data_IF_398689846639
#
_entry.id   IF_398689846639
#
_cell.length_a   1.000
_cell.length_b   1.000
_cell.length_c   1.000
_cell.angle_alpha   90.00
_cell.angle_beta   90.00
_cell.angle_gamma   90.00
#
_symmetry.space_group_name_H-M   'P 1'
#
loop_
_entity.id
_entity.type
_entity.pdbx_description
1 polymer ?
#
# COMPACT_ATOMS: atom_id res chain seq x y z
N UNK A 1 -34.22 49.90 -1.76
CA UNK A 1 -34.27 49.09 -2.99
C UNK A 1 -33.78 49.93 -4.15
N UNK A 2 -32.51 49.08 -4.13
CA UNK A 2 -31.96 49.65 -5.05
C UNK A 2 -30.68 48.46 -6.01
N UNK A 3 -31.29 47.88 -7.10
CA UNK A 3 -30.59 46.39 -7.77
C UNK A 3 -29.18 46.76 -8.37
N UNK A 4 -28.20 46.13 -8.36
CA UNK A 4 -27.36 45.75 -9.61
C UNK A 4 -26.07 46.04 -9.81
N UNK A 5 -24.82 45.48 -9.09
CA UNK A 5 -24.09 44.89 -9.23
C UNK A 5 -23.55 43.62 -10.01
N UNK A 6 -22.89 42.85 -10.72
CA UNK A 6 -22.81 42.24 -10.72
C UNK A 6 -21.25 41.62 -10.64
N UNK A 7 -20.56 41.14 -9.22
CA UNK A 7 -19.17 40.31 -9.67
C UNK A 7 -18.17 39.89 -10.61
N UNK A 8 -17.30 41.40 -11.45
CA UNK A 8 -16.22 40.83 -12.45
C UNK A 8 -15.51 40.63 -11.66
N UNK A 9 -14.78 40.46 -10.23
CA UNK A 9 -13.80 39.67 -10.15
C UNK A 9 -13.78 38.34 -10.20
N UNK A 10 -14.73 37.57 -10.22
CA UNK A 10 -14.55 35.46 -10.32
C UNK A 10 -14.15 35.44 -11.62
N UNK A 11 -14.46 36.67 -13.00
CA UNK A 11 -14.20 35.98 -13.93
C UNK A 11 -12.73 36.05 -14.59
N UNK A 12 -12.26 36.77 -14.07
CA UNK A 12 -10.88 37.10 -14.20
C UNK A 12 -10.08 35.67 -14.01
N UNK A 13 -9.71 35.08 -12.95
CA UNK A 13 -9.75 34.18 -12.16
C UNK A 13 -9.81 32.90 -12.98
N UNK A 14 -10.71 32.41 -13.24
CA UNK A 14 -11.45 31.52 -14.18
C UNK A 14 -10.95 31.41 -15.69
N UNK A 15 -10.68 32.74 -16.40
CA UNK A 15 -9.33 32.97 -17.38
C UNK A 15 -8.20 32.02 -17.50
N UNK A 16 -7.94 32.97 -16.37
CA UNK A 16 -6.27 32.76 -16.12
C UNK A 16 -6.14 30.87 -16.01
N UNK A 17 -6.93 30.00 -15.37
CA UNK A 17 -6.62 28.92 -15.10
C UNK A 17 -6.87 27.67 -16.31
N UNK A 18 -7.57 28.01 -17.43
CA UNK A 18 -7.83 27.41 -18.55
C UNK A 18 -6.34 27.58 -19.52
N UNK A 19 -6.04 29.03 -19.55
CA UNK A 19 -4.94 28.98 -20.26
C UNK A 19 -3.62 28.23 -19.75
N UNK A 20 -3.69 28.07 -18.86
CA UNK A 20 -2.15 27.04 -18.33
C UNK A 20 -2.17 25.18 -18.82
N UNK A 21 -3.97 25.38 -18.82
CA UNK A 21 -3.81 23.53 -19.22
C UNK A 21 -3.60 23.42 -20.50
N UNK A 22 -3.60 23.99 -21.46
CA UNK A 22 -3.59 24.10 -23.22
C UNK A 22 -2.05 24.01 -23.44
N UNK A 23 -1.46 24.48 -22.96
CA UNK A 23 0.42 24.53 -23.32
C UNK A 23 0.90 22.92 -23.17
N UNK A 24 0.34 22.15 -21.62
CA UNK A 24 0.76 21.18 -21.38
C UNK A 24 0.54 20.06 -22.72
N UNK A 25 -0.43 20.25 -23.58
CA UNK A 25 -0.58 18.86 -24.09
C UNK A 25 -0.19 18.42 -25.16
N UNK A 26 0.61 19.02 -26.32
CA UNK A 26 1.06 19.08 -27.01
C UNK A 26 2.31 18.32 -27.19
N UNK A 27 3.17 17.91 -25.96
CA UNK A 27 4.86 17.45 -26.04
C UNK A 27 4.99 16.14 -25.93
N UNK A 28 3.80 15.45 -25.81
CA UNK A 28 3.55 13.60 -24.91
C UNK A 28 2.94 12.74 -26.14
N UNK A 29 3.23 13.24 -27.49
CA UNK A 29 3.15 12.16 -28.64
C UNK A 29 4.29 11.53 -29.70
N UNK A 30 5.01 11.12 -28.91
CA UNK A 30 6.15 10.67 -29.39
C UNK A 30 7.02 9.59 -28.50
N UNK A 31 6.71 8.53 -28.28
CA UNK A 31 7.30 7.57 -27.80
C UNK A 31 6.80 6.84 -27.90
N UNK A 32 7.46 5.14 -28.21
CA UNK A 32 7.24 3.72 -28.12
C UNK A 32 5.40 3.19 -27.87
N UNK A 33 4.82 2.87 -28.91
CA UNK A 33 3.62 1.83 -28.72
C UNK A 33 4.05 0.87 -28.94
N UNK A 34 5.29 -0.17 -28.40
CA UNK A 34 5.26 -1.36 -28.65
C UNK A 34 4.79 -2.57 -27.98
N UNK A 35 4.03 -2.92 -29.05
CA UNK A 35 2.74 -3.90 -28.56
C UNK A 35 3.90 -5.18 -27.90
N UNK A 36 2.66 -6.08 -27.39
CA UNK A 36 2.87 -7.11 -26.96
C UNK A 36 3.03 -7.27 -24.86
N UNK A 37 2.10 -8.30 -24.32
CA UNK A 37 0.79 -9.02 -24.26
C UNK A 37 -0.30 -8.77 -23.22
N UNK A 38 -1.13 -9.11 -22.70
CA UNK A 38 -1.89 -9.26 -21.89
C UNK A 38 -1.77 -10.20 -21.50
N UNK A 39 -0.03 -10.40 -20.39
CA UNK A 39 0.05 -11.86 -20.24
C UNK A 39 -0.78 -12.21 -19.05
N UNK A 40 -1.59 -13.19 -18.87
CA UNK A 40 -2.16 -13.99 -18.10
C UNK A 40 -1.59 -13.36 -16.51
N UNK A 41 -2.14 -12.09 -15.54
CA UNK A 41 -1.27 -12.28 -14.38
C UNK A 41 -2.09 -12.86 -13.29
N UNK A 42 -1.51 -14.14 -13.16
CA UNK A 42 -1.88 -14.78 -11.78
C UNK A 42 -1.33 -13.66 -10.47
N UNK A 43 -2.17 -13.61 -9.57
CA UNK A 43 -2.21 -12.47 -8.18
C UNK A 43 -0.89 -12.75 -8.11
N UNK A 44 -0.08 -12.03 -8.07
CA UNK A 44 1.70 -11.38 -7.28
C UNK A 44 1.62 -12.10 -6.50
N UNK A 45 2.52 -13.38 -6.49
CA UNK A 45 2.41 -14.35 -5.54
C UNK A 45 3.33 -13.47 -4.43
N UNK A 46 2.67 -13.27 -3.20
CA UNK A 46 2.94 -12.57 -2.11
C UNK A 46 4.46 -12.70 -2.08
N UNK A 47 5.47 -11.73 -1.70
CA UNK A 47 6.48 -11.87 -1.00
C UNK A 47 6.75 -12.78 -0.12
N UNK A 48 8.15 -13.17 0.47
CA UNK A 48 8.19 -14.03 1.57
C UNK A 48 8.12 -13.14 3.23
N UNK A 49 8.25 -12.11 2.57
CA UNK A 49 8.14 -11.31 4.00
C UNK A 49 5.96 -11.07 4.30
N UNK A 50 5.47 -10.98 3.16
CA UNK A 50 3.80 -10.52 3.30
C UNK A 50 3.74 -12.61 3.85
N UNK A 51 4.21 -13.61 3.33
CA UNK A 51 3.52 -14.61 3.55
C UNK A 51 4.25 -14.43 4.62
N UNK A 52 4.85 -14.35 5.56
CA UNK A 52 5.41 -14.26 6.81
C UNK A 52 4.51 -13.74 7.91
N UNK A 53 4.06 -12.53 7.31
CA UNK A 53 3.21 -11.35 7.98
C UNK A 53 1.40 -11.83 8.19
N UNK A 54 1.02 -12.71 7.05
CA UNK A 54 -0.17 -13.35 6.86
C UNK A 54 0.35 -14.89 7.97
N UNK A 55 1.16 -15.41 8.36
CA UNK A 55 1.30 -16.80 8.71
C UNK A 55 1.01 -15.77 10.27
N UNK A 56 2.08 -14.83 10.85
CA UNK A 56 1.68 -14.57 11.93
C UNK A 56 0.59 -13.89 12.28
N UNK A 57 -0.20 -13.39 11.27
CA UNK A 57 -1.45 -12.82 11.89
C UNK A 57 -2.61 -14.38 12.21
N UNK A 58 -2.44 -14.92 11.46
CA UNK A 58 -3.31 -15.99 10.99
C UNK A 58 -2.92 -16.33 12.50
N UNK A 59 -1.90 -16.78 12.95
CA UNK A 59 -1.42 -17.43 14.07
C UNK A 59 -1.64 -16.50 15.71
N UNK A 60 -1.86 -15.43 15.48
CA UNK A 60 -2.51 -14.68 16.93
C UNK A 60 -3.74 -14.51 16.79
N UNK A 61 -4.80 -13.86 15.56
CA UNK A 61 -5.98 -14.14 15.32
C UNK A 61 -6.20 -15.46 15.56
N UNK A 62 -6.02 -16.69 15.58
CA UNK A 62 -6.58 -17.95 15.02
C UNK A 62 -7.08 -18.45 16.79
N UNK A 63 -8.24 -19.03 16.75
CA UNK A 63 -8.66 -19.52 18.18
C UNK A 63 -8.84 -20.49 18.32
N UNK A 64 -7.85 -21.58 17.81
CA UNK A 64 -7.48 -22.85 17.73
C UNK A 64 -5.76 -22.74 18.25
N UNK A 65 -4.80 -21.64 18.11
CA UNK A 65 -3.84 -21.37 18.77
C UNK A 65 -3.93 -21.43 20.37
N UNK A 66 -2.82 -21.70 21.01
CA UNK A 66 -3.25 -21.81 21.90
C UNK A 66 -2.65 -20.29 22.85
N UNK A 67 -3.18 -19.90 23.91
CA UNK A 67 -3.03 -18.29 24.30
C UNK A 67 -1.41 -18.27 24.66
N UNK A 68 -0.65 -19.19 25.17
CA UNK A 68 0.79 -19.47 25.50
C UNK A 68 1.57 -18.87 24.44
N UNK A 69 1.06 -19.70 23.25
CA UNK A 69 2.19 -19.68 22.10
C UNK A 69 2.04 -18.10 21.25
N UNK A 70 0.63 -18.31 20.88
CA UNK A 70 0.09 -16.33 20.69
C UNK A 70 1.10 -15.17 21.29
N UNK A 71 1.16 -15.55 22.96
CA UNK A 71 1.78 -14.71 23.79
C UNK A 71 3.41 -14.43 23.43
N UNK A 72 3.79 -15.79 23.47
CA UNK A 72 5.36 -15.98 22.66
C UNK A 72 5.73 -15.20 22.06
N UNK A 73 4.83 -15.72 20.49
CA UNK A 73 4.80 -15.00 18.78
C UNK A 73 5.17 -13.62 18.95
N UNK A 74 4.48 -12.68 20.19
CA UNK A 74 4.20 -10.94 20.41
C UNK A 74 5.37 -11.27 20.99
N UNK A 75 6.09 -11.32 22.14
CA UNK A 75 7.30 -11.60 22.61
C UNK A 75 8.19 -11.52 21.53
N UNK A 76 8.40 -12.16 21.08
CA UNK A 76 9.23 -12.46 19.53
C UNK A 76 9.75 -11.25 18.50
N UNK A 77 8.04 -11.11 18.38
CA UNK A 77 7.97 -9.50 17.42
C UNK A 77 8.17 -8.41 18.33
N UNK A 78 8.24 -8.05 19.53
CA UNK A 78 8.60 -7.19 20.44
C UNK A 78 10.31 -6.54 20.46
N UNK A 79 10.72 -7.90 20.40
CA UNK A 79 11.85 -7.87 20.40
C UNK A 79 12.97 -8.28 19.97
N UNK A 80 12.27 -8.19 18.35
CA UNK A 80 12.89 -8.51 16.66
C UNK A 80 12.07 -7.34 16.05
N UNK A 81 12.12 -5.75 16.01
CA UNK A 81 11.34 -4.97 15.40
C UNK A 81 12.09 -4.88 14.09
N UNK A 82 11.11 -4.97 12.83
CA UNK A 82 11.22 -4.75 11.72
C UNK A 82 11.69 -5.74 11.15
N UNK A 83 12.00 -6.94 11.88
CA UNK A 83 12.76 -8.47 11.24
C UNK A 83 11.91 -9.56 11.86
N UNK A 84 10.11 -9.55 11.00
CA UNK A 84 9.28 -10.54 11.43
C UNK A 84 9.66 -12.26 11.20
N UNK A 85 10.13 -12.29 9.83
CA UNK A 85 10.93 -13.89 9.35
C UNK A 85 11.77 -13.86 10.60
N UNK A 86 12.57 -13.33 11.40
CA UNK A 86 13.48 -14.16 12.53
C UNK A 86 12.43 -13.58 14.12
N UNK A 87 11.89 -13.14 13.96
CA UNK A 87 10.88 -13.38 15.40
C UNK A 87 9.48 -14.76 15.28
N UNK A 88 9.70 -14.95 13.83
CA UNK A 88 9.19 -16.18 13.54
C UNK A 88 9.44 -17.19 13.63
N UNK A 89 10.79 -17.31 12.75
CA UNK A 89 11.87 -18.39 13.49
C UNK A 89 12.40 -18.59 14.44
N UNK A 90 12.44 -18.08 15.31
CA UNK A 90 12.82 -17.75 16.85
C UNK A 90 11.76 -18.51 17.33
N UNK A 91 10.46 -17.92 16.84
CA UNK A 91 9.27 -18.79 17.80
C UNK A 91 9.54 -20.10 17.80
N UNK A 92 9.39 -20.29 16.41
CA UNK A 92 9.06 -22.10 15.70
C UNK A 92 10.42 -22.97 16.48
N UNK A 93 11.65 -22.34 16.57
CA UNK A 93 12.79 -23.30 16.85
C UNK A 93 12.87 -23.22 18.49
N UNK A 94 12.21 -22.25 19.33
CA UNK A 94 12.17 -22.30 20.75
C UNK A 94 10.82 -23.04 21.30
N UNK A 95 9.80 -23.66 19.96
CA UNK A 95 8.42 -24.49 20.10
C UNK A 95 9.46 -25.98 19.92
N UNK A 96 10.52 -26.14 19.01
CA UNK A 96 11.03 -27.42 19.51
C UNK A 96 12.57 -27.71 20.11
N UNK A 97 12.44 -26.87 21.43
CA UNK A 97 13.21 -26.91 22.45
C UNK A 97 12.96 -28.78 23.07
N UNK A 98 13.63 -29.20 23.87
CA UNK A 98 13.33 -30.54 24.06
C UNK A 98 12.13 -30.59 25.52
#
# INVERSE_FOLDING_TARGET
MKPGEPNTEVQGLAASIQLQGRASRAAARENGQKSSIPGNGFPAEPSLRGQVLDIIADVISGTATPPEVRRRLLWQLMNNPGHPERALLSHILDFEGP
#
